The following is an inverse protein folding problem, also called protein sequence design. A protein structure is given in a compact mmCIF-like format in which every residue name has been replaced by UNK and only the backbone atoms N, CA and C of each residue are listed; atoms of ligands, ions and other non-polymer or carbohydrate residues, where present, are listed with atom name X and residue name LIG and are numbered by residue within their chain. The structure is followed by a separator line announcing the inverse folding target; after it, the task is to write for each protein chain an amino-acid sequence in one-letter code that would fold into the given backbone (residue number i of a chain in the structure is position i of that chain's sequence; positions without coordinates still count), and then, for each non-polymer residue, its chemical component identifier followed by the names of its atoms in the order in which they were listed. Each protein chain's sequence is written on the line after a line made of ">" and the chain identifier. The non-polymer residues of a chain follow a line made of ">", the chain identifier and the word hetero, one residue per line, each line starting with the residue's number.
data_IF_739543232270
#
_entry.id   IF_739543232270
#
_cell.length_a   1.000
_cell.length_b   1.000
_cell.length_c   1.000
_cell.angle_alpha   90.00
_cell.angle_beta   90.00
_cell.angle_gamma   90.00
#
_symmetry.space_group_name_H-M   'P 1'
#
loop_
_entity.id
_entity.type
_entity.pdbx_description
1 polymer ?
#
# COMPACT_ATOMS: atom_id res chain seq x y z
N UNK A 1 24.72 12.24 20.34
CA UNK A 1 23.56 11.35 19.52
C UNK A 1 23.84 10.38 19.09
N UNK A 2 23.17 8.74 19.05
CA UNK A 2 23.09 7.63 18.88
C UNK A 2 22.63 7.61 17.22
N UNK A 3 23.94 6.86 16.58
CA UNK A 3 22.65 6.71 15.66
C UNK A 3 21.66 5.64 14.87
N UNK A 4 21.84 4.69 16.30
CA UNK A 4 20.95 3.58 16.77
C UNK A 4 19.45 4.64 17.14
N UNK A 5 19.58 5.84 17.85
CA UNK A 5 18.10 6.06 17.92
C UNK A 5 17.36 6.76 16.60
N UNK A 6 18.18 7.52 16.17
CA UNK A 6 17.80 8.14 14.89
C UNK A 6 17.22 6.76 13.77
N UNK A 7 17.88 5.71 13.49
CA UNK A 7 17.06 4.42 13.21
C UNK A 7 16.07 4.16 13.59
N UNK A 8 15.51 4.42 14.91
CA UNK A 8 14.09 3.82 15.48
C UNK A 8 13.09 4.70 15.47
N UNK A 9 13.51 6.10 14.10
CA UNK A 9 12.58 6.94 14.46
C UNK A 9 12.23 6.59 12.79
N UNK A 10 13.13 6.38 11.77
CA UNK A 10 13.10 6.40 10.26
C UNK A 10 12.29 5.15 10.27
N UNK A 11 11.33 5.18 8.96
CA UNK A 11 10.57 4.80 8.60
C UNK A 11 10.71 4.60 6.84
N UNK A 12 11.15 3.41 6.62
CA UNK A 12 11.83 2.98 5.05
C UNK A 12 10.41 3.76 4.08
N UNK A 13 10.74 3.49 3.16
CA UNK A 13 9.35 4.63 2.36
C UNK A 13 10.07 4.20 0.59
N UNK A 14 8.94 3.27 0.23
CA UNK A 14 9.32 2.62 -1.32
C UNK A 14 8.30 4.28 -1.83
N UNK A 15 8.69 4.09 -3.10
CA UNK A 15 7.84 5.05 -4.15
C UNK A 15 7.00 4.62 -5.06
N UNK A 16 6.07 4.40 -5.05
CA UNK A 16 4.35 4.40 -6.02
C UNK A 16 4.72 5.31 -6.80
N UNK A 17 4.87 4.65 -8.11
CA UNK A 17 4.68 5.04 -10.13
C UNK A 17 4.11 4.52 -10.69
N UNK A 18 3.23 5.46 -11.73
CA UNK A 18 2.72 4.59 -12.49
C UNK A 18 1.01 5.09 -12.77
N UNK A 19 0.04 4.48 -13.44
CA UNK A 19 -1.23 4.93 -13.41
C UNK A 19 -2.03 3.95 -13.07
N UNK A 20 -3.42 4.25 -12.85
CA UNK A 20 -4.43 3.42 -12.04
C UNK A 20 -4.36 2.12 -13.16
N UNK A 21 -4.74 2.31 -14.70
CA UNK A 21 -4.87 1.77 -15.67
C UNK A 21 -4.45 0.34 -15.76
N UNK A 22 -2.60 0.60 -16.24
CA UNK A 22 -1.62 -0.09 -16.51
C UNK A 22 -1.15 -0.79 -14.85
N UNK A 23 -1.76 -0.42 -13.79
CA UNK A 23 -1.15 -0.71 -12.48
C UNK A 23 0.06 0.37 -12.34
N UNK A 24 0.07 0.20 -10.78
CA UNK A 24 1.83 0.61 -10.34
C UNK A 24 2.89 0.16 -10.11
N UNK A 25 3.41 0.78 -10.10
CA UNK A 25 5.13 0.27 -9.70
C UNK A 25 5.57 0.68 -8.15
N UNK A 26 5.98 -0.14 -7.48
CA UNK A 26 6.74 -0.14 -5.97
C UNK A 26 8.56 -0.17 -6.43
N UNK A 27 9.06 1.30 -5.99
CA UNK A 27 10.37 1.74 -6.84
C UNK A 27 10.97 1.18 -5.91
N UNK A 28 12.03 0.36 -5.16
CA UNK A 28 12.60 0.03 -4.85
C UNK A 28 13.95 0.33 -5.03
N UNK A 29 14.30 0.91 -5.75
CA UNK A 29 15.21 1.46 -6.41
C UNK A 29 15.56 2.99 -5.66
N UNK A 30 14.55 3.50 -5.40
CA UNK A 30 14.11 4.87 -5.10
C UNK A 30 13.59 5.10 -3.58
N UNK A 31 13.84 3.72 -2.58
CA UNK A 31 14.26 4.10 -1.15
C UNK A 31 14.14 5.11 -0.91
N UNK A 32 13.60 5.74 0.27
CA UNK A 32 13.51 6.92 0.79
C UNK A 32 13.51 6.33 2.19
N UNK A 33 14.00 7.27 3.16
CA UNK A 33 14.51 7.04 4.86
C UNK A 33 13.83 8.35 5.15
N UNK A 34 12.50 8.05 6.26
CA UNK A 34 12.05 9.36 6.80
C UNK A 34 12.07 9.62 8.13
N UNK A 35 12.49 10.34 9.22
CA UNK A 35 12.53 10.46 10.10
C UNK A 35 10.77 11.44 10.45
N UNK A 36 10.49 10.46 11.43
CA UNK A 36 8.98 10.19 11.72
C UNK A 36 8.82 9.91 13.10
N UNK A 37 9.18 10.47 14.04
CA UNK A 37 9.18 10.24 15.61
C UNK A 37 7.81 9.52 16.13
N UNK A 38 6.81 10.81 16.08
CA UNK A 38 5.47 10.51 16.55
C UNK A 38 4.89 9.74 15.89
N UNK A 39 5.04 9.63 14.37
CA UNK A 39 4.17 8.46 13.62
C UNK A 39 4.65 7.46 14.15
N UNK A 40 6.24 6.90 14.08
CA UNK A 40 6.52 5.81 14.69
C UNK A 40 6.43 5.56 16.06
N UNK A 41 6.02 6.37 17.13
CA UNK A 41 5.61 6.17 18.52
C UNK A 41 4.17 5.90 17.98
N UNK A 42 3.30 6.57 17.62
CA UNK A 42 1.78 5.84 17.40
C UNK A 42 1.73 4.71 17.01
N UNK A 43 2.24 4.61 15.55
CA UNK A 43 2.23 3.14 14.93
C UNK A 43 2.83 1.82 15.30
N UNK A 44 3.73 2.75 15.41
CA UNK A 44 4.87 1.62 16.14
C UNK A 44 5.41 0.44 15.13
N UNK A 45 5.12 -0.82 15.94
CA UNK A 45 5.07 -2.71 15.08
C UNK A 45 4.70 -2.61 14.07
N UNK A 46 3.39 -1.84 14.14
CA UNK A 46 2.48 -2.42 13.09
C UNK A 46 3.15 -2.04 11.54
N UNK A 47 3.49 -0.58 11.73
CA UNK A 47 4.53 -0.34 10.44
C UNK A 47 5.58 -1.14 9.89
N UNK A 48 5.06 -1.77 8.73
CA UNK A 48 5.77 -2.54 7.87
C UNK A 48 7.16 -1.91 7.11
N UNK A 49 6.61 -1.01 6.56
CA UNK A 49 6.66 0.23 5.44
C UNK A 49 6.20 1.55 5.01
N UNK A 50 6.82 2.42 4.91
CA UNK A 50 5.82 3.83 4.10
C UNK A 50 6.00 2.95 2.88
N UNK A 51 5.08 4.01 1.35
CA UNK A 51 5.06 4.02 0.57
C UNK A 51 4.37 5.46 0.30
N UNK A 52 5.50 6.27 -0.64
CA UNK A 52 5.14 7.79 -1.12
C UNK A 52 4.05 7.80 -2.50
N UNK A 53 2.99 8.57 -2.04
CA UNK A 53 2.70 8.92 -3.54
C UNK A 53 3.08 9.90 -4.66
N UNK A 54 3.63 9.49 -5.55
CA UNK A 54 3.82 10.36 -6.67
C UNK A 54 3.32 11.01 -7.64
N UNK A 55 1.89 10.88 -7.65
CA UNK A 55 0.63 11.26 -8.76
C UNK A 55 -0.38 11.46 -8.27
N UNK A 56 -1.35 12.08 -9.04
CA UNK A 56 -2.44 12.18 -8.87
C UNK A 56 -3.89 11.34 -9.04
N UNK A 57 -3.57 9.91 -9.32
CA UNK A 57 -4.31 9.16 -9.41
C UNK A 57 -5.46 8.85 -8.51
N UNK A 58 -4.78 9.04 -7.40
CA UNK A 58 -5.38 8.49 -6.37
C UNK A 58 -6.20 9.39 -5.21
N UNK A 59 -6.46 10.93 -6.25
CA UNK A 59 -7.36 12.08 -5.65
C UNK A 59 -8.36 11.93 -5.46
N UNK A 60 -9.42 12.13 -4.74
CA UNK A 60 -9.18 13.02 -3.47
C UNK A 60 -8.81 12.00 -1.89
N UNK A 61 -8.58 10.82 -2.59
CA UNK A 61 -8.24 10.20 -1.02
C UNK A 61 -6.87 10.21 -0.51
N UNK A 62 -6.05 9.95 -1.98
CA UNK A 62 -4.76 10.17 -0.93
C UNK A 62 -3.90 11.46 -2.39
N UNK A 63 -3.21 12.40 -1.60
CA UNK A 63 -2.88 13.02 -2.43
C UNK A 63 -1.20 12.71 -2.75
N UNK A 64 -0.58 13.77 -3.70
CA UNK A 64 1.03 13.93 -3.94
C UNK A 64 1.57 14.10 -3.01
N UNK A 65 2.81 13.04 -2.94
CA UNK A 65 3.42 13.15 -1.67
C UNK A 65 3.08 12.78 -0.22
N UNK A 66 1.67 12.20 -0.02
CA UNK A 66 1.30 11.34 1.19
C UNK A 66 1.87 9.68 1.39
N UNK A 67 2.46 9.96 2.59
CA UNK A 67 3.29 8.46 2.63
C UNK A 67 2.12 7.55 3.33
N UNK A 68 2.18 6.42 2.59
CA UNK A 68 0.95 5.55 3.18
C UNK A 68 1.51 4.89 3.87
N UNK A 69 1.54 4.35 5.18
CA UNK A 69 1.72 3.83 6.77
C UNK A 69 1.47 2.08 6.01
N UNK A 70 2.04 0.87 5.95
CA UNK A 70 1.71 -0.07 5.61
C UNK A 70 1.78 -1.17 6.54
N UNK A 71 0.89 -1.98 7.14
CA UNK A 71 1.11 -2.56 8.18
C UNK A 71 1.30 -4.68 7.31
N UNK A 72 1.61 -5.54 7.64
CA UNK A 72 1.19 -6.91 7.32
C UNK A 72 0.21 -7.88 7.76
N UNK A 73 -0.82 -7.02 8.58
CA UNK A 73 -1.34 -7.42 9.36
C UNK A 73 -2.94 -8.25 7.88
N UNK A 74 -3.96 -9.59 8.42
CA UNK A 74 -4.22 -9.62 7.75
C UNK A 74 -5.91 -8.86 7.24
N UNK A 75 -5.94 -8.97 5.88
CA UNK A 75 -6.74 -7.37 5.72
C UNK A 75 -8.33 -7.97 5.91
N UNK A 76 -9.20 -6.88 6.39
CA UNK A 76 -10.43 -7.09 6.80
C UNK A 76 -11.23 -6.63 5.34
N UNK A 77 -12.42 -6.80 5.76
CA UNK A 77 -13.56 -5.78 5.31
C UNK A 77 -13.68 -4.61 4.92
N UNK A 78 -13.67 -3.53 4.13
CA UNK A 78 -13.58 -2.34 4.10
C UNK A 78 -12.14 -1.75 4.42
N UNK A 79 -11.14 -2.61 4.62
CA UNK A 79 -9.59 -2.14 4.10
C UNK A 79 -9.21 -1.86 3.03
N UNK A 80 -7.98 -0.94 2.59
CA UNK A 80 -7.34 -0.40 1.92
C UNK A 80 -6.34 -1.41 1.70
N UNK A 81 -6.14 -2.23 0.39
CA UNK A 81 -4.99 -2.92 0.55
C UNK A 81 -3.21 -2.48 -0.36
N UNK A 82 -2.60 -3.33 -0.46
CA UNK A 82 -1.68 -2.61 -1.68
C UNK A 82 -1.29 -4.26 -1.80
N UNK A 83 -1.67 -4.80 -3.24
CA UNK A 83 -1.99 -5.76 -3.78
C UNK A 83 -0.59 -6.16 -5.17
N UNK A 84 -0.16 -7.08 -5.79
CA UNK A 84 0.83 -6.56 -6.46
C UNK A 84 0.56 -7.94 -7.21
N UNK A 85 0.30 -7.68 -8.38
CA UNK A 85 0.07 -8.84 -9.36
C UNK A 85 1.13 -9.39 -9.97
N UNK A 86 1.71 -10.62 -9.51
CA UNK A 86 2.88 -11.32 -9.27
C UNK A 86 3.14 -11.61 -11.33
N UNK A 87 2.04 -11.94 -12.27
CA UNK A 87 2.37 -11.91 -13.67
C UNK A 87 3.25 -10.75 -14.22
N UNK A 88 2.90 -9.89 -13.71
CA UNK A 88 3.33 -8.32 -14.70
C UNK A 88 4.43 -7.14 -13.16
N UNK A 89 4.18 -8.12 -12.08
CA UNK A 89 4.78 -7.20 -11.27
C UNK A 89 3.95 -6.27 -10.70
N UNK A 90 2.82 -5.28 -11.21
CA UNK A 90 2.32 -4.09 -11.07
C UNK A 90 1.65 -4.31 -9.74
N UNK A 91 1.77 -3.39 -9.25
CA UNK A 91 0.76 -3.01 -7.97
C UNK A 91 -0.58 -2.20 -7.85
N UNK A 92 -1.62 -2.45 -7.50
CA UNK A 92 -2.69 -1.94 -7.18
C UNK A 92 -3.33 -1.50 -5.72
N UNK A 93 -3.82 -0.61 -5.51
CA UNK A 93 -4.30 0.34 -4.14
C UNK A 93 -5.61 -0.17 -4.56
N UNK A 94 -6.42 -1.20 -3.60
CA UNK A 94 -8.20 -1.22 -3.51
C UNK A 94 -8.40 -1.35 -2.25
N UNK A 95 -9.70 -1.27 -2.50
CA UNK A 95 -10.39 -1.54 -1.16
C UNK A 95 -11.35 -2.93 -0.83
N UNK A 96 -10.79 -3.37 -0.12
CA UNK A 96 -11.44 -5.14 0.01
C UNK A 96 -12.94 -5.29 0.24
N UNK A 97 -13.75 -6.15 -0.83
CA UNK A 97 -15.22 -6.12 -0.18
C UNK A 97 -15.00 -7.73 -0.25
N UNK A 98 -15.20 -8.21 1.03
CA UNK A 98 -15.12 -9.78 1.04
C UNK A 98 -16.57 -10.17 0.71
N UNK A 99 -16.17 -11.23 0.52
CA UNK A 99 -17.44 -11.90 -0.57
C UNK A 99 -17.25 -13.12 -1.55
N UNK A 100 -18.16 -13.82 -1.74
CA UNK A 100 -17.58 -15.11 -3.00
C UNK A 100 -18.10 -14.85 -4.13
N UNK A 101 -17.10 -14.48 -4.88
CA UNK A 101 -15.88 -13.90 -4.90
C UNK A 101 -15.79 -12.26 -4.18
N UNK A 102 -14.27 -12.68 -3.86
CA UNK A 102 -14.08 -11.15 -3.01
C UNK A 102 -13.48 -10.07 -4.30
N UNK A 103 -13.93 -8.57 -4.43
CA UNK A 103 -13.83 -7.78 -5.04
C UNK A 103 -12.81 -6.75 -4.45
N UNK A 104 -12.07 -6.07 -5.48
CA UNK A 104 -10.72 -5.39 -4.79
C UNK A 104 -11.55 -4.04 -5.47
N UNK A 105 -11.93 -2.93 -5.10
CA UNK A 105 -12.66 -1.52 -5.49
C UNK A 105 -11.96 -0.78 -5.89
N UNK A 106 -11.91 0.16 -6.65
CA UNK A 106 -10.88 1.29 -6.58
C UNK A 106 -11.29 2.26 -5.71
N UNK A 107 -10.38 2.77 -5.21
CA UNK A 107 -10.80 3.73 -4.01
C UNK A 107 -11.35 4.76 -4.27
N UNK A 108 -11.17 5.67 -5.07
CA UNK A 108 -11.42 6.99 -5.61
C UNK A 108 -12.69 6.61 -6.98
N UNK A 109 -13.29 5.61 -7.04
CA UNK A 109 -13.57 5.42 -8.17
C UNK A 109 -13.81 5.29 -9.44
N UNK A 110 -12.15 5.63 -9.81
CA UNK A 110 -11.21 5.34 -10.92
C UNK A 110 -10.86 3.77 -10.81
N UNK A 111 -10.99 3.27 -12.08
CA UNK A 111 -10.18 1.85 -12.30
C UNK A 111 -11.21 1.00 -12.34
N UNK A 112 -10.76 -0.66 -12.49
CA UNK A 112 -11.01 -1.35 -12.96
C UNK A 112 -11.41 -2.18 -11.32
N UNK A 113 -12.64 -2.83 -11.52
CA UNK A 113 -12.61 -3.87 -10.01
C UNK A 113 -12.15 -5.09 -10.47
N UNK A 114 -11.12 -5.34 -8.97
CA UNK A 114 -10.45 -6.91 -9.48
C UNK A 114 -10.74 -8.04 -8.49
N UNK A 115 -11.34 -8.82 -9.03
CA UNK A 115 -12.01 -9.98 -8.47
C UNK A 115 -11.54 -11.10 -8.52
N UNK A 116 -11.20 -11.98 -6.97
CA UNK A 116 -10.54 -12.39 -6.58
C UNK A 116 -11.62 -13.84 -6.21
N UNK A 117 -11.24 -15.17 -6.71
CA UNK A 117 -12.05 -16.03 -6.11
C UNK A 117 -11.56 -16.82 -5.23
N UNK A 118 -11.46 -16.76 -3.94
CA UNK A 118 -10.89 -17.41 -2.95
C UNK A 118 -10.77 -18.85 -2.92
N UNK A 119 -11.56 -19.51 -3.88
CA UNK A 119 -11.66 -20.75 -4.02
C UNK A 119 -11.04 -21.58 -5.35
N UNK A 120 -10.30 -20.51 -6.42
CA UNK A 120 -9.75 -20.46 -7.65
C UNK A 120 -8.44 -20.53 -7.32
N UNK A 121 -7.69 -21.65 -7.51
CA UNK A 121 -6.17 -21.61 -7.11
C UNK A 121 -5.46 -20.24 -7.88
N UNK A 122 -5.75 -20.59 -9.22
CA UNK A 122 -5.13 -19.73 -10.43
C UNK A 122 -5.25 -18.06 -9.78
N UNK A 123 -6.25 -17.79 -9.12
CA UNK A 123 -6.32 -16.77 -8.90
C UNK A 123 -5.67 -16.17 -7.96
N UNK A 124 -5.45 -17.48 -6.64
CA UNK A 124 -4.74 -17.09 -5.54
C UNK A 124 -3.65 -16.92 -5.65
N UNK A 125 -2.70 -17.31 -6.49
CA UNK A 125 -1.59 -17.61 -6.67
C UNK A 125 -1.34 -15.90 -8.08
N UNK A 126 -1.65 -15.74 -8.41
CA UNK A 126 -1.57 -14.74 -9.35
C UNK A 126 -1.28 -12.95 -8.57
N UNK A 127 -1.51 -13.19 -7.53
CA UNK A 127 -1.62 -12.23 -6.48
C UNK A 127 -0.82 -12.30 -5.21
N UNK A 128 -0.11 -11.49 -4.87
CA UNK A 128 0.80 -11.24 -3.57
C UNK A 128 -0.06 -9.86 -2.87
N UNK A 129 -0.72 -10.09 -1.49
CA UNK A 129 -1.27 -9.13 -0.64
C UNK A 129 0.50 -8.76 -0.55
N UNK A 130 0.35 -7.52 -0.28
CA UNK A 130 2.21 -6.42 0.21
C UNK A 130 1.42 -5.94 1.36
N UNK A 131 0.30 -5.59 1.51
CA UNK A 131 0.07 -4.88 2.62
C UNK A 131 -1.31 -3.98 2.84
N UNK A 132 -1.74 -3.61 4.03
CA UNK A 132 -3.11 -2.98 4.63
C UNK A 132 -2.43 -1.53 5.12
N UNK A 133 -3.04 -0.48 4.20
CA UNK A 133 -2.81 0.81 4.90
C UNK A 133 -3.40 1.32 6.27
N UNK A 134 -2.88 1.43 7.08
CA UNK A 134 -2.84 1.30 8.11
C UNK A 134 -3.09 3.38 9.07
N UNK A 135 -2.27 3.73 8.13
CA UNK A 135 -2.13 5.33 8.35
C UNK A 135 -1.89 6.47 7.16
N UNK A 136 -2.06 7.37 7.27
CA UNK A 136 -1.54 8.77 6.23
C UNK A 136 -0.82 9.34 7.13
N UNK A 137 0.84 9.67 6.54
CA UNK A 137 1.44 10.86 6.70
C UNK A 137 1.46 11.82 5.70
N UNK A 138 0.73 12.86 5.95
CA UNK A 138 0.64 14.23 4.98
C UNK A 138 0.93 14.87 5.27
N UNK A 139 2.15 15.62 4.58
CA UNK A 139 2.97 16.92 4.99
C UNK A 139 2.82 17.76 4.15
#
# INVERSE_FOLDING_TARGET
>A
MSHEQDSENMLDVLVLTGNMEDGMVLDSANEERIYCPEYIKKYGERLHCGIRITSNHLNPVYVRNDILGISKKPPRDGDTCILIHKPTGRAFIRKLQQGNPCQLLPINGYGDIITVDPNNHTDMVQWLKFGVVIAVLRR
#
